data_IF_688964695413
#
_entry.id   IF_688964695413
#
_cell.length_a   1.000
_cell.length_b   1.000
_cell.length_c   1.000
_cell.angle_alpha   90.00
_cell.angle_beta   90.00
_cell.angle_gamma   90.00
#
_symmetry.space_group_name_H-M   'P 1'
#
loop_
_entity.id
_entity.type
_entity.pdbx_description
1 polymer ?
#
# COMPACT_ATOMS: atom_id res chain seq x y z
N UNK A 1 -6.12 4.80 -11.69
CA UNK A 1 -5.14 4.60 -10.96
C UNK A 1 -6.31 5.17 -9.59
N UNK A 2 -6.06 4.91 -8.49
CA UNK A 2 -6.76 4.75 -7.54
C UNK A 2 -5.93 4.40 -6.44
N UNK A 3 -6.52 4.07 -5.23
CA UNK A 3 -6.18 4.18 -3.55
C UNK A 3 -4.17 4.26 -3.57
N UNK A 4 -4.23 3.20 -3.92
CA UNK A 4 -2.00 3.13 -4.35
C UNK A 4 -1.66 4.25 -4.79
N UNK A 5 -2.03 5.14 -5.91
CA UNK A 5 -0.73 6.49 -6.52
C UNK A 5 -1.80 7.21 -5.66
N UNK A 6 -2.83 7.83 -5.04
CA UNK A 6 -3.19 9.16 -4.31
C UNK A 6 -2.45 8.70 -2.71
N UNK A 7 -2.36 7.34 -2.17
CA UNK A 7 -1.61 7.76 -1.76
C UNK A 7 -0.03 7.68 -1.62
N UNK A 8 0.25 7.59 -2.74
CA UNK A 8 2.02 7.50 -2.84
C UNK A 8 2.24 9.35 -3.07
N UNK A 9 1.10 9.80 -4.21
CA UNK A 9 1.07 11.23 -4.70
C UNK A 9 1.28 12.35 -3.06
N UNK A 10 0.55 11.65 -2.11
CA UNK A 10 -0.20 12.32 -0.91
C UNK A 10 1.48 12.50 -0.14
N UNK A 11 1.90 11.10 -0.10
CA UNK A 11 3.47 11.12 0.99
C UNK A 11 4.56 11.37 0.06
N UNK A 12 4.15 11.40 -0.96
CA UNK A 12 5.40 11.98 -2.01
C UNK A 12 6.26 13.59 -1.96
N UNK A 13 4.49 14.43 -1.79
CA UNK A 13 4.13 15.38 -1.99
C UNK A 13 4.05 16.21 -0.48
N UNK A 14 4.08 15.42 0.56
CA UNK A 14 3.98 16.15 1.68
C UNK A 14 5.03 16.07 2.62
N UNK A 15 5.71 15.02 2.52
CA UNK A 15 6.80 14.65 3.30
C UNK A 15 7.99 14.49 2.06
N UNK A 16 7.85 14.89 1.27
CA UNK A 16 8.99 14.57 -0.26
C UNK A 16 9.91 13.33 0.54
N UNK A 17 9.30 12.40 -0.03
CA UNK A 17 9.75 10.95 0.32
C UNK A 17 10.22 10.47 -1.55
N UNK A 18 11.33 9.89 -1.62
CA UNK A 18 11.70 9.62 -2.91
C UNK A 18 10.36 8.63 -3.43
N UNK A 19 10.56 8.96 -4.47
CA UNK A 19 9.26 8.40 -5.38
C UNK A 19 9.31 6.77 -5.49
N UNK A 20 10.12 6.17 -5.72
CA UNK A 20 10.10 5.11 -6.24
C UNK A 20 10.02 3.69 -4.99
N UNK A 21 10.82 4.22 -4.03
CA UNK A 21 10.64 3.59 -2.83
C UNK A 21 9.54 3.49 -1.99
N UNK A 22 8.72 5.06 -2.18
CA UNK A 22 7.16 4.88 -1.57
C UNK A 22 6.36 4.13 -2.19
N UNK A 23 6.44 3.98 -3.50
CA UNK A 23 5.83 2.93 -4.56
C UNK A 23 5.84 1.76 -3.99
N UNK A 24 7.03 1.74 -3.87
CA UNK A 24 7.47 -0.12 -3.37
C UNK A 24 6.81 -0.42 -2.41
N UNK A 25 7.17 0.44 -0.84
CA UNK A 25 6.77 0.26 0.23
C UNK A 25 4.94 0.34 0.22
N UNK A 26 4.08 0.47 0.11
CA UNK A 26 2.69 1.42 -0.04
C UNK A 26 1.84 0.29 -1.04
N UNK A 27 2.76 -0.49 -2.20
CA UNK A 27 1.75 -1.21 -3.20
C UNK A 27 1.26 -2.39 -2.35
N UNK A 28 2.20 -3.26 -1.42
CA UNK A 28 1.49 -4.41 -0.52
C UNK A 28 0.29 -4.30 -0.16
N UNK A 29 0.04 -3.18 1.16
CA UNK A 29 -0.98 -2.59 1.53
C UNK A 29 -2.02 -2.23 0.91
N UNK A 30 -1.88 -1.70 0.13
CA UNK A 30 -3.22 -0.66 -0.95
C UNK A 30 -3.63 -1.95 -1.67
N UNK A 31 -2.59 -2.83 -2.19
CA UNK A 31 -3.53 -4.14 -2.87
C UNK A 31 -4.29 -5.09 -1.99
N UNK A 32 -3.47 -4.97 -0.83
CA UNK A 32 -4.75 -6.07 0.62
C UNK A 32 -6.08 -5.15 0.52
N UNK A 33 -5.78 -4.05 0.77
CA UNK A 33 -7.03 -3.00 1.13
C UNK A 33 -7.99 -3.39 0.02
N UNK A 34 -7.51 -3.84 -1.27
CA UNK A 34 -8.37 -3.81 -2.11
C UNK A 34 -8.98 -4.79 -2.79
N UNK A 35 -8.38 -6.20 -2.29
CA UNK A 35 -8.04 -7.30 -2.33
C UNK A 35 -9.70 -8.16 -2.18
N UNK A 36 -10.19 -7.93 -1.53
CA UNK A 36 -12.03 -8.57 -1.27
C UNK A 36 -12.95 -7.97 -1.90
N UNK A 37 -12.87 -6.66 -2.83
CA UNK A 37 -13.43 -5.72 -3.81
C UNK A 37 -13.12 -5.53 -5.33
N UNK A 38 -11.62 -6.56 -5.26
CA UNK A 38 -11.05 -6.36 -6.85
C UNK A 38 -10.47 -7.78 -6.71
N UNK A 39 -11.42 -8.88 -6.38
CA UNK A 39 -10.75 -10.61 -6.36
C UNK A 39 -10.45 -10.99 -7.96
N UNK A 40 -11.13 -10.46 -8.84
CA UNK A 40 -10.94 -10.77 -10.37
C UNK A 40 -9.76 -10.22 -10.55
N UNK A 41 -9.29 -8.87 -10.31
CA UNK A 41 -8.49 -8.40 -9.92
C UNK A 41 -6.43 -8.53 -9.91
N UNK A 42 -7.24 -8.76 -8.47
CA UNK A 42 -5.62 -9.81 -7.78
C UNK A 42 -5.48 -10.80 -7.84
N UNK A 43 -6.58 -11.97 -8.69
CA UNK A 43 -6.22 -13.04 -9.12
C UNK A 43 -5.33 -13.08 -10.12
N UNK A 44 -5.55 -11.76 -11.07
CA UNK A 44 -4.96 -11.91 -12.60
C UNK A 44 -3.20 -11.63 -12.09
N UNK A 45 -3.37 -10.78 -11.03
CA UNK A 45 -1.55 -10.60 -10.02
C UNK A 45 -1.12 -11.43 -9.81
N UNK A 46 -1.88 -12.74 -8.47
CA UNK A 46 -1.46 -13.73 -8.38
C UNK A 46 -0.90 -14.30 -9.21
N UNK A 47 -1.56 -14.84 -10.45
CA UNK A 47 -1.47 -15.29 -11.77
C UNK A 47 0.19 -15.20 -12.17
N UNK A 48 -0.04 -13.71 -12.40
CA UNK A 48 1.52 -12.92 -13.05
C UNK A 48 2.58 -13.45 -12.14
N UNK A 49 2.15 -13.45 -10.86
CA UNK A 49 4.05 -13.72 -9.47
C UNK A 49 4.01 -14.76 -9.99
N UNK A 50 2.95 -16.04 -10.45
CA UNK A 50 3.03 -16.96 -9.93
C UNK A 50 2.96 -17.97 -8.57
N UNK A 51 1.73 -17.34 -8.26
CA UNK A 51 1.37 -17.68 -7.01
C UNK A 51 -0.28 -17.75 -7.00
N UNK A 52 -0.99 -18.50 -8.29
CA UNK A 52 -2.22 -18.97 -8.00
C UNK A 52 -2.52 -19.81 -7.06
N UNK A 53 -3.72 -19.54 -6.57
CA UNK A 53 -3.97 -20.80 -5.49
C UNK A 53 -3.68 -21.03 -4.28
N UNK A 54 -2.75 -20.23 -4.27
CA UNK A 54 -1.52 -20.43 -2.91
C UNK A 54 -2.42 -19.40 -1.87
N UNK A 55 -2.60 -19.29 -0.73
CA UNK A 55 -2.20 -18.62 0.61
C UNK A 55 -0.71 -18.82 0.81
N UNK A 56 -0.03 -17.51 0.62
CA UNK A 56 -0.83 -16.17 0.41
C UNK A 56 -0.88 -15.46 -0.81
N UNK A 57 -1.96 -14.50 -0.99
CA UNK A 57 -2.37 -13.87 -2.46
C UNK A 57 -1.65 -12.59 -2.92
N UNK A 58 -1.41 -11.87 -3.57
CA UNK A 58 -1.27 -11.04 -4.56
C UNK A 58 -0.31 -9.74 -3.61
N UNK A 59 -1.26 -9.44 -2.53
CA UNK A 59 -0.20 -8.64 -1.91
C UNK A 59 0.75 -8.97 -0.94
N UNK A 60 0.74 -10.46 -0.56
CA UNK A 60 1.89 -10.68 0.16
C UNK A 60 2.79 -11.10 -0.88
N UNK A 61 2.92 -11.34 -2.15
CA UNK A 61 3.82 -11.73 -2.98
C UNK A 61 4.77 -10.49 -3.17
N UNK A 62 3.87 -9.47 -3.33
CA UNK A 62 4.88 -8.20 -3.61
C UNK A 62 5.44 -7.36 -2.70
N UNK A 63 4.70 -7.90 -1.17
CA UNK A 63 5.98 -7.49 -0.46
C UNK A 63 6.89 -8.87 -0.41
N UNK A 64 7.02 -10.19 -0.20
CA UNK A 64 7.85 -10.87 -0.61
C UNK A 64 9.04 -10.75 -2.08
N UNK A 65 7.91 -10.30 -2.73
CA UNK A 65 9.23 -9.59 -4.13
C UNK A 65 10.69 -8.33 -3.58
N UNK A 66 9.57 -7.48 -2.88
CA UNK A 66 10.22 -6.54 -2.23
C UNK A 66 11.48 -6.89 -1.62
N UNK A 67 11.09 -7.75 -0.73
CA UNK A 67 12.26 -8.39 0.38
C UNK A 67 13.39 -9.15 -0.46
N UNK A 68 13.15 -10.15 -1.34
CA UNK A 68 13.78 -11.09 -2.29
C UNK A 68 14.68 -9.74 -2.68
N UNK A 69 14.12 -8.65 -3.46
CA UNK A 69 15.00 -8.00 -4.36
C UNK A 69 15.79 -6.83 -3.88
N UNK A 70 15.55 -7.04 -2.16
CA UNK A 70 16.44 -5.77 -1.42
C UNK A 70 15.70 -4.24 -0.82
N UNK A 71 15.08 -4.33 -1.84
CA UNK A 71 13.82 -2.86 -1.70
C UNK A 71 13.90 -2.84 -0.27
N UNK A 72 13.00 -1.30 0.02
CA UNK A 72 12.70 -1.05 1.69
C UNK A 72 11.44 -1.41 1.49
N UNK A 73 11.08 -1.80 2.72
CA UNK A 73 9.77 -1.83 2.96
C UNK A 73 9.02 -1.11 4.50
N UNK A 74 9.61 -0.72 4.59
CA UNK A 74 8.97 0.28 5.93
C UNK A 74 9.05 1.98 5.53
N UNK A 75 7.99 2.86 5.73
CA UNK A 75 8.30 4.26 5.67
C UNK A 75 9.08 4.92 6.18
N UNK A 76 9.27 4.18 8.07
CA UNK A 76 10.20 4.70 8.90
C UNK A 76 10.99 4.87 8.24
N UNK A 77 11.89 4.14 7.30
CA UNK A 77 13.09 3.92 7.05
C UNK A 77 13.23 5.01 5.92
N UNK A 78 12.69 5.39 5.46
CA UNK A 78 12.72 7.00 4.80
C UNK A 78 12.10 8.50 5.57
N UNK A 79 12.35 8.19 6.84
CA UNK A 79 12.47 9.42 7.87
C UNK A 79 11.05 9.84 8.39
N UNK A 80 10.24 9.21 7.89
CA UNK A 80 8.55 9.50 8.67
C UNK A 80 7.88 8.99 9.44
N UNK A 81 7.40 9.23 10.56
CA UNK A 81 6.44 8.77 11.58
C UNK A 81 5.14 8.28 11.85
N UNK A 82 4.42 7.68 12.94
CA UNK A 82 3.39 7.25 13.06
C UNK A 82 2.56 9.19 13.21
N UNK A 83 2.99 10.21 13.50
CA UNK A 83 1.99 11.56 13.55
C UNK A 83 2.04 11.59 11.96
N UNK A 84 2.69 11.48 10.94
CA UNK A 84 2.87 11.93 9.51
C UNK A 84 1.49 10.39 9.16
N UNK A 85 1.53 9.37 9.59
CA UNK A 85 0.58 8.47 9.20
C UNK A 85 -0.76 9.42 9.39
N UNK A 86 -0.89 9.61 10.25
CA UNK A 86 -2.49 10.52 10.90
C UNK A 86 -2.84 11.48 9.75
N UNK A 87 -1.81 12.39 9.35
CA UNK A 87 -2.41 13.31 8.70
C UNK A 87 -2.09 13.03 7.00
N UNK A 88 -1.15 11.92 6.49
CA UNK A 88 -1.42 11.35 5.17
C UNK A 88 -2.81 11.06 5.24
N UNK A 89 -3.56 10.29 5.86
CA UNK A 89 -4.45 10.00 6.06
C UNK A 89 -5.59 10.98 5.87
N UNK A 90 -5.35 11.74 6.54
CA UNK A 90 -6.69 12.93 6.48
C UNK A 90 -6.67 13.84 5.14
N UNK A 91 -5.07 13.96 4.79
CA UNK A 91 -4.94 14.74 3.85
C UNK A 91 -5.77 14.00 2.10
N UNK A 92 -5.38 12.52 2.21
CA UNK A 92 -5.93 11.81 1.45
C UNK A 92 -7.51 11.26 1.20
N UNK A 93 -8.30 11.72 2.41
CA UNK A 93 -9.76 11.93 2.53
C UNK A 93 -10.28 13.17 1.60
N UNK A 94 -9.68 14.61 1.47
CA UNK A 94 -10.15 15.67 1.74
C UNK A 94 -10.98 15.71 0.17
N UNK A 95 -10.31 14.76 -0.97
CA UNK A 95 -10.71 14.62 -2.39
C UNK A 95 -11.37 13.66 -2.50
N UNK A 96 -12.80 13.04 -2.75
CA UNK A 96 -13.43 11.92 -2.63
C UNK A 96 -12.82 11.77 -4.31
N UNK A 97 -12.44 9.99 -4.69
CA UNK A 97 -11.87 9.75 -5.69
C UNK A 97 -12.55 8.30 -5.87
N UNK A 98 -12.71 7.74 -7.19
CA UNK A 98 -13.21 6.36 -7.08
C UNK A 98 -12.27 5.57 -6.90
N UNK A 99 -12.34 4.20 -5.93
CA UNK A 99 -11.94 3.31 -5.63
C UNK A 99 -12.52 1.68 -5.25
N UNK A 100 -12.33 0.77 -5.85
CA UNK A 100 -12.94 -0.71 -5.47
C UNK A 100 -13.87 -0.69 -3.91
N UNK A 101 -13.01 -0.61 -3.21
CA UNK A 101 -13.06 -0.78 -1.96
C UNK A 101 -13.66 0.60 -1.43
N UNK A 102 -14.72 0.72 -0.87
CA UNK A 102 -14.86 1.82 0.14
C UNK A 102 -13.65 2.65 0.50
N UNK A 103 -13.38 4.09 0.91
CA UNK A 103 -12.47 4.91 1.50
C UNK A 103 -12.61 5.22 2.47
N UNK A 104 -12.29 4.41 3.59
CA UNK A 104 -12.58 4.75 5.23
C UNK A 104 -11.74 5.50 5.85
N UNK A 105 -11.31 6.55 6.53
CA UNK A 105 -10.39 7.01 7.22
C UNK A 105 -9.57 5.86 7.77
N UNK A 106 -10.38 5.24 9.10
CA UNK A 106 -9.37 4.46 9.70
C UNK A 106 -9.04 2.83 9.21
N UNK A 107 -9.33 2.95 7.97
CA UNK A 107 -9.24 1.83 7.02
C UNK A 107 -7.84 1.72 6.43
N UNK A 108 -7.81 4.02 6.03
CA UNK A 108 -6.68 4.05 5.67
C UNK A 108 -4.81 4.51 6.66
N UNK A 109 -5.91 4.72 7.58
CA UNK A 109 -4.71 5.10 8.55
C UNK A 109 -4.07 3.82 8.68
N UNK A 110 -5.13 2.60 9.37
CA UNK A 110 -4.51 1.32 9.32
C UNK A 110 -3.37 0.54 8.18
N UNK A 111 -3.41 1.46 7.45
CA UNK A 111 -3.31 0.41 5.59
C UNK A 111 -1.37 1.67 5.78
N UNK A 112 -1.35 2.70 6.37
CA UNK A 112 -0.50 3.40 5.98
C UNK A 112 0.15 3.12 7.62
N UNK A 113 -0.20 2.48 8.80
CA UNK A 113 0.33 2.18 10.05
C UNK A 113 0.97 0.95 9.55
N UNK A 114 0.76 -0.28 8.88
CA UNK A 114 1.32 -1.33 8.52
C UNK A 114 2.73 -0.51 7.49
N UNK A 115 2.25 -0.08 6.16
CA UNK A 115 3.10 0.66 5.53
C UNK A 115 4.86 0.89 6.43
N UNK A 116 4.48 1.79 7.51
CA UNK A 116 4.89 2.66 8.28
C UNK A 116 6.12 1.48 8.91
N UNK A 117 5.49 0.74 9.37
CA UNK A 117 6.28 -0.31 10.21
C UNK A 117 7.00 -1.50 9.26
N UNK A 118 6.73 -1.38 7.72
CA UNK A 118 6.89 -2.56 7.38
C UNK A 118 6.19 -3.72 7.71
N UNK A 119 5.09 -3.89 8.06
CA UNK A 119 4.21 -5.23 8.37
C UNK A 119 3.86 -6.12 7.29
N UNK A 120 4.17 -7.15 7.06
CA UNK A 120 4.05 -8.18 6.28
C UNK A 120 2.43 -8.62 6.13
N UNK A 121 2.08 -8.19 5.07
CA UNK A 121 0.45 -8.50 4.85
C UNK A 121 0.08 -9.57 4.96
N UNK A 122 -0.78 -9.59 5.77
CA UNK A 122 -2.10 -11.10 5.90
C UNK A 122 -2.77 -11.43 5.22
#
# INVERSE_FOLDING_TARGET
>A
MALHHKLCHTLGVTFNLPHAETHTIVLPDAIAYNEDHAKAQTARISFALGVEGTVPGAALALYDLAVELGAPTALESLGVGEGDMQRAADIALQNPYWNPAPIEHDAILKLLSNALQGNRPA
#
